data_IF_175113966189
#
_entry.id   IF_175113966189
#
_cell.length_a   1.000
_cell.length_b   1.000
_cell.length_c   1.000
_cell.angle_alpha   90.00
_cell.angle_beta   90.00
_cell.angle_gamma   90.00
#
_symmetry.space_group_name_H-M   'P 1'
#
loop_
_entity.id
_entity.type
_entity.pdbx_description
1 polymer ?
#
# COMPACT_ATOMS: atom_id res chain seq x y z
N UNK A 1 42.70 38.78 -30.69
CA UNK A 1 43.01 38.77 -29.50
C UNK A 1 41.88 38.12 -29.13
N UNK A 2 41.91 36.81 -28.42
CA UNK A 2 41.09 35.93 -27.36
C UNK A 2 39.58 36.42 -27.19
N UNK A 3 39.12 35.24 -27.83
CA UNK A 3 37.62 35.23 -27.22
C UNK A 3 38.07 34.13 -26.17
N UNK A 4 36.90 34.68 -25.12
CA UNK A 4 37.07 34.33 -23.91
C UNK A 4 35.68 32.93 -24.04
N UNK A 5 36.06 31.67 -24.15
CA UNK A 5 34.82 30.60 -23.86
C UNK A 5 34.74 30.38 -22.52
N UNK A 6 33.38 31.25 -21.82
CA UNK A 6 33.02 30.93 -20.54
C UNK A 6 32.50 29.36 -20.46
N UNK A 7 33.27 28.46 -20.03
CA UNK A 7 32.61 26.71 -19.49
C UNK A 7 31.97 27.35 -17.96
N UNK A 8 30.30 27.31 -18.56
CA UNK A 8 29.58 26.91 -17.04
C UNK A 8 29.58 25.53 -17.23
N UNK A 9 30.20 25.21 -16.23
CA UNK A 9 30.33 23.69 -15.47
C UNK A 9 28.84 23.81 -14.97
N UNK A 10 28.27 22.76 -15.79
CA UNK A 10 27.00 22.59 -15.27
C UNK A 10 26.94 21.34 -14.12
N UNK A 11 27.15 21.30 -12.67
CA UNK A 11 27.33 20.96 -11.84
C UNK A 11 26.04 20.12 -11.69
N UNK A 12 25.44 19.05 -12.41
CA UNK A 12 24.06 18.79 -11.99
C UNK A 12 24.69 18.16 -10.69
N UNK A 13 23.92 18.27 -9.95
CA UNK A 13 23.74 17.47 -8.31
C UNK A 13 23.00 16.86 -8.54
N UNK A 14 23.40 15.34 -8.96
CA UNK A 14 22.92 14.19 -8.42
C UNK A 14 22.62 14.44 -7.56
N UNK A 15 21.73 14.41 -6.94
CA UNK A 15 20.49 14.17 -5.55
C UNK A 15 20.10 12.65 -5.81
N UNK A 16 20.97 11.71 -5.46
CA UNK A 16 20.54 10.24 -5.13
C UNK A 16 19.26 10.37 -4.32
N UNK A 17 18.04 10.06 -5.54
CA UNK A 17 17.17 9.78 -5.28
C UNK A 17 16.90 8.33 -4.69
N UNK A 18 17.28 8.64 -3.09
CA UNK A 18 16.77 7.41 -2.35
C UNK A 18 15.36 7.23 -2.74
N UNK A 19 15.05 6.20 -3.06
CA UNK A 19 13.66 5.60 -3.00
C UNK A 19 13.49 5.11 -1.43
N UNK A 20 12.43 5.66 -1.00
CA UNK A 20 12.12 4.85 0.35
C UNK A 20 11.62 3.91 -0.39
N UNK A 21 11.37 2.87 -0.53
CA UNK A 21 10.94 1.54 -0.93
C UNK A 21 9.83 0.98 0.04
N UNK A 22 10.61 1.10 1.45
CA UNK A 22 9.70 1.20 2.94
C UNK A 22 9.53 2.05 3.59
N UNK A 23 8.76 2.60 4.38
CA UNK A 23 8.77 3.39 5.42
C UNK A 23 7.94 2.84 6.70
N UNK A 24 8.92 3.27 7.88
CA UNK A 24 7.98 3.38 9.48
C UNK A 24 7.33 3.98 9.18
N UNK A 25 5.83 3.54 9.38
CA UNK A 25 4.74 4.16 9.31
C UNK A 25 4.48 5.14 11.06
N UNK A 26 4.41 4.11 11.67
CA UNK A 26 3.89 4.30 13.10
C UNK A 26 4.65 2.87 13.81
N UNK A 27 4.59 3.28 14.91
CA UNK A 27 4.79 2.19 16.28
C UNK A 27 3.88 2.66 17.72
N UNK A 28 3.46 1.61 18.25
CA UNK A 28 2.72 2.07 19.80
C UNK A 28 4.10 1.77 20.43
N UNK A 29 4.20 2.28 21.73
CA UNK A 29 5.18 2.11 23.07
C UNK A 29 3.69 2.00 24.22
N UNK A 30 3.49 0.78 24.79
CA UNK A 30 2.30 0.44 25.56
C UNK A 30 3.15 0.86 27.23
N UNK A 31 2.56 0.94 28.15
CA UNK A 31 2.80 0.10 29.26
C UNK A 31 3.03 -1.31 29.43
N UNK A 32 2.49 -2.14 29.15
CA UNK A 32 2.91 -3.40 28.89
C UNK A 32 3.66 -3.66 27.65
N UNK A 33 4.91 -3.66 27.50
CA UNK A 33 5.50 -3.87 26.73
C UNK A 33 4.88 -5.10 25.41
N UNK A 34 4.79 -5.89 26.15
CA UNK A 34 3.70 -6.92 25.38
C UNK A 34 2.56 -6.29 24.34
N UNK A 35 2.01 -5.20 25.00
CA UNK A 35 0.88 -4.51 23.70
C UNK A 35 2.19 -3.69 22.60
N UNK A 36 2.86 -3.63 22.61
CA UNK A 36 3.91 -2.70 21.85
C UNK A 36 3.95 -3.33 20.41
N UNK A 37 3.97 -2.53 19.35
CA UNK A 37 3.74 -2.85 18.10
C UNK A 37 4.54 -1.95 17.07
N UNK A 38 5.04 -1.97 15.96
CA UNK A 38 5.72 -1.08 15.02
C UNK A 38 4.76 -1.29 13.30
N UNK A 39 4.70 -0.74 12.69
CA UNK A 39 3.73 -0.99 11.63
C UNK A 39 4.77 -0.10 10.35
N UNK A 40 4.97 -1.16 9.40
CA UNK A 40 5.75 -0.42 8.03
C UNK A 40 5.03 -0.98 6.47
N UNK A 41 5.00 0.08 6.19
CA UNK A 41 3.91 0.51 4.70
C UNK A 41 5.58 0.18 3.52
N UNK A 42 4.96 -0.59 2.53
CA UNK A 42 5.56 -1.00 1.69
C UNK A 42 5.02 0.04 0.38
N UNK A 43 6.03 0.86 -0.33
CA UNK A 43 6.15 2.27 -1.03
C UNK A 43 6.70 1.36 -2.86
N UNK A 44 7.10 0.66 -2.56
CA UNK A 44 7.84 0.05 -4.04
C UNK A 44 6.40 -1.20 -4.56
N UNK A 45 6.68 -1.31 -5.62
CA UNK A 45 6.24 -2.51 -5.86
C UNK A 45 7.08 -3.96 -6.22
N UNK A 46 6.93 -5.55 -6.02
CA UNK A 46 7.49 -6.03 -6.39
C UNK A 46 9.30 -6.43 -5.51
N UNK A 47 8.59 -5.58 -4.55
CA UNK A 47 9.89 -5.21 -3.50
C UNK A 47 10.71 -7.18 -2.46
N UNK A 48 11.59 -6.62 -2.46
CA UNK A 48 12.72 -8.23 -2.09
C UNK A 48 12.85 -7.36 -0.58
N UNK A 49 12.84 -7.94 0.50
CA UNK A 49 13.07 -7.54 1.96
C UNK A 49 13.93 -8.75 2.85
N UNK A 50 14.24 -9.38 1.93
CA UNK A 50 14.81 -10.50 2.87
C UNK A 50 16.29 -9.98 3.12
N UNK A 51 16.68 -10.56 4.43
CA UNK A 51 18.23 -9.91 5.01
C UNK A 51 17.80 -8.51 5.36
N UNK A 52 16.96 -8.04 5.20
CA UNK A 52 16.37 -6.51 6.18
C UNK A 52 16.39 -6.71 7.32
N UNK A 53 17.27 -5.61 8.19
CA UNK A 53 17.02 -5.33 9.69
C UNK A 53 16.03 -4.40 10.03
N UNK A 54 15.30 -4.83 11.24
CA UNK A 54 14.03 -4.18 11.90
C UNK A 54 15.16 -3.55 13.23
N UNK A 55 15.16 -2.49 13.92
CA UNK A 55 15.92 -2.14 14.91
C UNK A 55 15.29 -0.74 15.99
N UNK A 56 15.17 -0.96 16.64
CA UNK A 56 14.74 -0.21 17.98
C UNK A 56 16.33 0.05 18.66
N UNK A 57 16.57 1.71 18.84
CA UNK A 57 17.21 2.53 19.21
C UNK A 57 17.50 3.88 19.67
N UNK A 58 17.80 4.12 21.39
CA UNK A 58 17.73 5.12 22.00
C UNK A 58 18.16 6.46 21.40
N UNK A 59 16.93 7.12 21.01
CA UNK A 59 17.29 8.77 20.37
C UNK A 59 18.12 9.58 21.19
N UNK A 60 18.41 9.51 22.12
CA UNK A 60 18.87 10.65 23.31
C UNK A 60 20.19 10.06 23.20
N UNK A 61 21.47 9.04 22.72
CA UNK A 61 22.52 8.54 23.56
C UNK A 61 22.67 7.79 24.73
N UNK A 62 23.36 6.64 24.68
CA UNK A 62 23.82 5.45 25.56
C UNK A 62 23.93 4.52 24.85
N UNK A 63 23.93 4.04 23.70
CA UNK A 63 24.01 2.56 22.90
C UNK A 63 23.96 2.84 21.71
N UNK A 64 25.00 2.07 21.15
CA UNK A 64 25.58 1.81 19.73
C UNK A 64 24.45 1.84 18.50
N UNK A 65 24.67 2.81 17.64
CA UNK A 65 24.02 3.00 16.68
C UNK A 65 24.37 2.02 15.40
N UNK A 66 25.64 1.10 15.36
CA UNK A 66 25.82 0.12 14.60
C UNK A 66 25.01 -1.09 14.63
N UNK A 67 24.75 -1.57 15.54
CA UNK A 67 24.87 -3.27 15.66
C UNK A 67 23.53 -3.65 16.51
N UNK A 68 22.82 -2.30 16.73
CA UNK A 68 21.35 -3.47 17.43
C UNK A 68 20.45 -3.46 16.28
N UNK A 69 20.34 -4.51 15.58
CA UNK A 69 19.29 -4.93 14.93
C UNK A 69 17.95 -6.01 15.70
N UNK A 70 17.11 -5.91 15.98
CA UNK A 70 16.32 -6.49 16.93
C UNK A 70 15.61 -7.93 16.06
N UNK A 71 15.19 -7.69 14.93
CA UNK A 71 14.91 -8.63 13.99
C UNK A 71 15.71 -8.75 12.07
N UNK A 72 15.63 -9.41 11.89
CA UNK A 72 16.05 -9.77 10.49
C UNK A 72 15.13 -10.57 9.90
N UNK A 73 14.72 -9.65 8.72
CA UNK A 73 13.65 -10.45 7.72
C UNK A 73 14.55 -12.02 7.28
N UNK A 74 13.79 -13.17 7.91
CA UNK A 74 14.49 -13.77 6.78
C UNK A 74 14.46 -14.64 5.32
N UNK A 75 15.94 -15.12 5.05
CA UNK A 75 15.98 -15.13 3.82
C UNK A 75 15.08 -16.48 3.44
N UNK A 76 13.37 -16.32 2.73
CA UNK A 76 12.56 -17.01 2.78
C UNK A 76 11.71 -16.44 1.54
N UNK A 77 11.01 -17.24 0.69
CA UNK A 77 10.32 -16.64 -0.14
C UNK A 77 8.86 -15.96 0.01
N UNK A 78 8.40 -15.78 1.09
CA UNK A 78 7.46 -14.55 2.02
C UNK A 78 7.96 -13.48 1.47
N UNK A 79 8.94 -12.98 1.87
CA UNK A 79 9.76 -11.70 1.74
C UNK A 79 10.27 -11.44 0.45
N UNK A 80 9.58 -12.08 -0.64
CA UNK A 80 9.98 -11.43 -1.34
C UNK A 80 8.58 -11.16 -2.61
N UNK A 81 8.63 -10.40 -3.78
CA UNK A 81 7.59 -10.13 -4.01
C UNK A 81 6.56 -9.21 -3.61
N UNK A 82 7.25 -8.50 -2.48
CA UNK A 82 5.59 -6.87 -1.10
C UNK A 82 5.25 -6.50 -2.52
N UNK A 83 4.14 -6.28 -2.44
CA UNK A 83 3.57 -5.69 -3.29
C UNK A 83 3.18 -4.38 -2.38
N UNK A 84 2.93 -2.89 -3.40
CA UNK A 84 2.97 -1.48 -3.54
C UNK A 84 1.76 -1.24 -2.30
N UNK A 85 1.85 -0.87 -1.42
CA UNK A 85 1.14 -0.46 -0.08
C UNK A 85 0.41 -1.80 0.65
N UNK A 86 1.33 -2.70 0.83
CA UNK A 86 1.09 -3.70 1.95
C UNK A 86 1.82 -2.82 2.97
N UNK A 87 0.84 -3.53 4.06
CA UNK A 87 1.13 -2.87 5.34
C UNK A 87 1.26 -4.45 6.32
N UNK A 88 2.87 -3.78 7.02
CA UNK A 88 3.22 -4.73 7.81
C UNK A 88 2.91 -4.73 9.31
N UNK A 89 2.46 -5.34 9.91
CA UNK A 89 2.16 -5.13 11.58
C UNK A 89 3.18 -6.18 11.96
N UNK A 90 3.99 -5.62 13.27
CA UNK A 90 5.07 -6.54 13.94
C UNK A 90 4.48 -6.26 15.24
N UNK A 91 4.10 -6.85 16.11
CA UNK A 91 3.68 -7.34 17.75
C UNK A 91 5.63 -7.48 18.22
N UNK A 92 5.72 -6.49 18.85
CA UNK A 92 7.45 -6.86 20.21
C UNK A 92 6.84 -8.03 20.53
N UNK A 93 6.18 -8.65 20.96
CA UNK A 93 5.94 -9.94 21.80
C UNK A 93 4.86 -11.14 21.11
N UNK A 94 4.57 -12.12 21.25
CA UNK A 94 3.78 -13.33 21.03
C UNK A 94 2.71 -13.29 21.76
N UNK A 95 2.51 -12.54 22.58
CA UNK A 95 1.39 -12.34 23.35
C UNK A 95 0.92 -11.01 24.16
N UNK A 96 -0.19 -10.83 23.93
CA UNK A 96 -0.60 -9.54 24.83
C UNK A 96 -0.62 -9.18 26.15
N UNK A 97 -1.21 -8.32 27.02
CA UNK A 97 -0.84 -8.14 28.22
C UNK A 97 -1.31 -9.02 28.81
N UNK A 98 -2.72 -9.89 28.45
CA UNK A 98 -3.70 -10.69 28.90
C UNK A 98 -3.43 -11.74 29.07
N UNK A 99 -2.32 -12.20 27.87
CA UNK A 99 -1.61 -13.56 27.55
C UNK A 99 -2.46 -14.40 26.46
N UNK A 100 -2.70 -13.40 26.05
CA UNK A 100 -3.63 -13.99 24.48
C UNK A 100 -2.52 -14.19 23.41
N UNK A 101 -2.20 -15.02 22.51
CA UNK A 101 -1.81 -15.03 21.38
C UNK A 101 -2.33 -13.91 20.63
N UNK A 102 -1.05 -12.98 19.93
CA UNK A 102 -1.71 -12.39 18.69
C UNK A 102 -1.96 -13.12 17.74
N UNK A 103 -2.80 -13.16 16.76
CA UNK A 103 -3.17 -13.13 15.62
C UNK A 103 -1.73 -13.60 14.27
N UNK A 104 -1.51 -14.38 13.77
CA UNK A 104 -0.61 -14.08 12.48
C UNK A 104 -1.18 -14.13 11.36
N UNK A 105 -0.87 -13.31 10.71
CA UNK A 105 -1.53 -13.30 9.25
C UNK A 105 -0.17 -13.01 8.42
N UNK A 106 0.21 -14.39 7.62
CA UNK A 106 1.11 -14.76 6.60
C UNK A 106 0.55 -14.59 4.80
N UNK A 107 -0.29 -13.87 4.57
CA UNK A 107 -0.86 -14.22 3.53
C UNK A 107 -0.14 -12.72 2.67
N UNK A 108 0.11 -12.55 1.91
CA UNK A 108 -0.08 -11.58 0.92
C UNK A 108 -0.93 -10.69 0.13
N UNK A 109 -2.18 -11.55 0.17
CA UNK A 109 -2.69 -11.48 -1.24
C UNK A 109 -3.69 -10.11 -0.64
N UNK A 110 -4.30 -10.06 0.50
CA UNK A 110 -5.16 -8.68 0.97
C UNK A 110 -4.37 -7.26 1.08
N UNK A 111 -2.38 -7.42 0.97
CA UNK A 111 -1.84 -6.27 1.17
C UNK A 111 -1.76 -6.04 2.53
N UNK A 112 -2.31 -6.81 3.48
CA UNK A 112 -1.95 -6.57 5.18
C UNK A 112 -1.16 -8.16 5.40
N UNK A 113 -0.10 -7.76 6.71
CA UNK A 113 1.17 -8.76 6.96
C UNK A 113 0.71 -8.41 8.42
N UNK A 114 0.06 -9.51 9.34
CA UNK A 114 0.59 -9.05 11.01
C UNK A 114 1.48 -10.81 11.24
N UNK A 115 2.52 -10.37 12.37
CA UNK A 115 2.98 -11.00 12.43
C UNK A 115 3.68 -10.49 14.29
N UNK A 116 4.52 -11.43 14.77
CA UNK A 116 5.30 -10.94 15.75
C UNK A 116 6.73 -11.07 15.87
N UNK A 117 7.77 -10.53 16.41
CA UNK A 117 9.30 -10.13 16.35
C UNK A 117 9.47 -12.07 16.76
N UNK A 118 8.75 -12.22 17.99
CA UNK A 118 9.21 -13.58 17.97
C UNK A 118 8.77 -14.88 17.02
N UNK A 119 8.28 -14.58 15.77
CA UNK A 119 8.19 -15.67 14.90
C UNK A 119 9.18 -16.47 14.46
N UNK A 120 9.91 -16.77 14.68
CA UNK A 120 11.07 -17.63 13.81
C UNK A 120 10.98 -18.25 12.66
N UNK A 121 9.03 -18.59 12.23
CA UNK A 121 9.20 -18.82 10.62
C UNK A 121 9.46 -17.79 9.69
N UNK A 122 9.28 -16.55 9.89
CA UNK A 122 9.55 -15.38 8.69
C UNK A 122 10.73 -14.60 9.56
N UNK A 123 10.86 -14.31 10.78
CA UNK A 123 12.51 -13.28 11.51
C UNK A 123 13.89 -14.71 12.51
N UNK A 124 14.68 -14.21 11.46
CA UNK A 124 15.65 -15.12 12.17
C UNK A 124 16.40 -13.65 13.42
N UNK A 125 16.80 -14.12 14.95
CA UNK A 125 17.44 -13.56 15.80
C UNK A 125 18.87 -12.94 15.45
N UNK A 126 19.04 -11.47 15.73
CA UNK A 126 20.02 -11.06 15.62
C UNK A 126 20.52 -11.79 16.49
N UNK A 127 21.78 -11.90 15.90
CA UNK A 127 23.11 -12.21 16.80
C UNK A 127 23.96 -11.48 18.26
N UNK A 128 23.19 -10.42 18.44
CA UNK A 128 23.35 -9.36 19.37
C UNK A 128 23.16 -9.90 20.41
N UNK A 129 22.35 -9.76 20.97
CA UNK A 129 21.51 -9.77 22.64
C UNK A 129 20.56 -10.67 22.96
N UNK A 130 20.79 -11.04 24.61
CA UNK A 130 19.92 -11.75 24.86
C UNK A 130 18.62 -11.00 25.72
N UNK A 131 18.47 -9.75 24.89
CA UNK A 131 17.44 -8.76 24.93
C UNK A 131 16.51 -9.28 24.32
N UNK A 132 14.92 -8.99 24.73
CA UNK A 132 13.95 -9.38 23.79
C UNK A 132 13.73 -8.57 23.08
N UNK A 133 13.33 -9.24 21.61
CA UNK A 133 13.36 -8.72 20.25
C UNK A 133 12.64 -7.50 20.77
N UNK A 134 12.96 -6.28 20.18
CA UNK A 134 12.36 -4.98 19.96
C UNK A 134 11.59 -4.63 21.37
N UNK A 135 12.24 -3.82 22.39
CA UNK A 135 12.24 -3.23 23.53
C UNK A 135 11.87 -1.82 22.93
N UNK A 136 10.41 -1.18 23.18
CA UNK A 136 10.39 -0.22 22.62
C UNK A 136 10.67 0.97 24.03
N UNK A 137 10.97 1.69 23.94
CA UNK A 137 10.89 2.80 25.09
C UNK A 137 9.93 4.08 25.21
N UNK A 138 9.36 4.07 26.08
CA UNK A 138 8.86 5.54 26.23
C UNK A 138 9.20 6.83 26.41
N UNK A 139 10.70 6.43 26.75
CA UNK A 139 10.98 8.68 26.77
C UNK A 139 11.27 8.90 25.46
N UNK A 140 12.10 8.14 24.88
CA UNK A 140 12.62 8.04 23.48
C UNK A 140 13.26 6.97 23.10
N UNK A 141 12.76 6.72 21.51
CA UNK A 141 12.79 5.61 20.53
C UNK A 141 12.65 5.88 19.10
N UNK A 142 13.46 5.02 19.04
CA UNK A 142 13.60 5.02 17.37
C UNK A 142 13.40 3.89 16.44
N UNK A 143 12.50 3.91 15.59
CA UNK A 143 12.73 2.39 15.18
C UNK A 143 13.38 2.73 13.53
N UNK A 144 14.28 1.50 13.31
CA UNK A 144 15.00 1.93 11.74
C UNK A 144 14.74 0.80 10.76
N UNK A 145 14.29 1.03 9.78
CA UNK A 145 14.47 -0.37 9.02
C UNK A 145 15.64 -0.35 7.88
N UNK A 146 16.45 -1.36 7.80
CA UNK A 146 18.05 -1.37 7.21
C UNK A 146 17.99 -2.56 6.16
N UNK A 147 19.22 -2.22 4.93
CA UNK A 147 19.96 -3.33 4.64
C UNK A 147 21.25 -3.06 4.74
N UNK A 148 22.23 -2.59 3.69
CA UNK A 148 23.24 -2.08 4.72
C UNK A 148 23.52 -0.57 5.03
N UNK A 149 22.38 0.29 4.58
CA UNK A 149 22.29 1.41 4.74
C UNK A 149 20.79 1.77 5.39
N UNK A 150 20.55 2.62 6.33
CA UNK A 150 19.52 2.69 6.75
C UNK A 150 18.05 3.14 5.60
N UNK A 151 16.95 2.60 5.37
CA UNK A 151 16.09 2.99 4.25
C UNK A 151 15.05 3.65 4.74
N UNK A 152 14.79 3.61 6.02
CA UNK A 152 13.78 4.80 6.86
C UNK A 152 13.61 4.80 7.91
N UNK A 153 13.93 6.03 8.70
CA UNK A 153 13.93 5.96 10.98
C UNK A 153 12.60 6.61 11.60
N UNK A 154 12.04 6.14 11.90
CA UNK A 154 10.80 7.10 12.76
C UNK A 154 11.03 6.94 14.32
N UNK A 155 11.41 8.21 14.81
CA UNK A 155 11.63 8.79 16.18
C UNK A 155 10.36 9.53 17.16
N UNK A 156 10.97 9.64 17.96
CA UNK A 156 10.64 10.59 18.76
C UNK A 156 11.47 10.71 20.24
N UNK A 157 11.36 12.19 20.84
CA UNK A 157 12.69 12.00 21.82
C UNK A 157 12.62 14.09 21.90
N UNK A 158 13.52 14.33 22.74
CA UNK A 158 14.32 15.64 22.70
C UNK A 158 15.51 15.79 22.95
N UNK A 159 16.09 15.06 23.05
CA UNK A 159 17.83 14.66 22.80
C UNK A 159 18.29 14.27 21.76
N UNK A 160 18.81 14.46 20.59
CA UNK A 160 18.89 13.80 18.89
C UNK A 160 20.12 13.97 18.93
N UNK A 161 21.20 13.52 19.65
CA UNK A 161 22.12 12.94 19.53
C UNK A 161 22.07 11.49 18.30
N UNK A 162 21.78 10.89 19.07
CA UNK A 162 22.02 9.87 17.85
C UNK A 162 21.08 9.55 16.84
N UNK A 163 20.05 10.74 16.71
CA UNK A 163 19.04 10.74 15.73
C UNK A 163 19.55 11.70 14.62
N UNK A 164 20.75 12.47 14.92
CA UNK A 164 21.30 13.58 14.11
C UNK A 164 22.43 12.30 13.37
N UNK A 165 22.92 11.25 13.54
CA UNK A 165 23.66 10.78 12.94
C UNK A 165 22.75 9.52 12.19
N UNK A 166 22.09 9.31 11.86
CA UNK A 166 21.31 8.29 11.08
C UNK A 166 21.21 9.11 9.55
N UNK A 167 21.32 8.25 8.50
CA UNK A 167 21.40 8.69 7.36
C UNK A 167 19.25 8.92 6.87
N UNK A 168 19.29 9.83 5.88
CA UNK A 168 17.85 10.15 5.91
C UNK A 168 17.68 9.06 4.64
N UNK A 169 16.41 8.62 4.22
CA UNK A 169 15.01 9.59 4.76
C UNK A 169 14.88 8.99 6.14
N UNK A 170 14.27 9.80 7.08
CA UNK A 170 14.30 9.86 8.39
C UNK A 170 13.01 11.28 8.93
N UNK A 171 12.29 10.73 9.89
CA UNK A 171 11.72 11.75 10.70
C UNK A 171 11.03 11.71 12.32
N UNK A 172 11.19 12.67 12.70
CA UNK A 172 11.45 12.49 14.18
C UNK A 172 10.45 13.39 15.16
N UNK A 173 9.84 12.94 15.56
CA UNK A 173 8.63 13.74 17.00
C UNK A 173 9.38 14.25 17.94
N UNK A 174 9.63 15.50 18.07
CA UNK A 174 10.25 16.61 19.42
C UNK A 174 9.43 16.21 20.17
N UNK A 175 9.40 15.42 21.00
CA UNK A 175 8.61 15.47 22.38
C UNK A 175 8.57 14.42 23.14
N UNK A 176 9.47 14.50 24.41
CA UNK A 176 9.42 13.19 25.26
C UNK A 176 8.18 12.65 25.30
N UNK A 177 8.41 11.20 25.37
CA UNK A 177 7.42 10.08 25.24
C UNK A 177 6.99 9.86 26.51
N UNK A 178 5.92 9.07 26.85
CA UNK A 178 5.20 8.04 27.82
C UNK A 178 4.94 7.10 27.60
N UNK A 179 4.52 6.22 28.07
CA UNK A 179 3.99 4.89 27.93
C UNK A 179 2.55 5.05 27.19
N UNK A 180 1.51 4.11 26.84
CA UNK A 180 0.50 4.21 26.05
C UNK A 180 0.81 5.48 24.98
N UNK A 181 1.50 5.57 24.12
CA UNK A 181 1.77 6.91 22.62
C UNK A 181 2.00 6.05 22.02
N UNK A 182 1.02 6.80 20.69
CA UNK A 182 1.15 5.99 19.48
C UNK A 182 1.80 7.08 18.75
N UNK A 183 2.72 6.98 18.15
CA UNK A 183 4.19 7.89 17.29
C UNK A 183 3.97 7.63 15.54
N UNK A 184 3.53 8.39 15.26
CA UNK A 184 2.97 8.28 14.00
C UNK A 184 3.13 9.24 12.55
N UNK A 185 3.98 9.02 11.51
CA UNK A 185 4.01 10.12 10.45
C UNK A 185 2.25 10.38 9.87
N UNK A 186 2.15 11.20 10.42
CA UNK A 186 0.49 12.44 9.62
C UNK A 186 0.80 14.24 9.51
N UNK A 187 0.60 14.74 8.55
CA UNK A 187 -0.24 14.29 7.64
C UNK A 187 0.05 13.11 6.43
N UNK A 188 1.72 13.16 5.88
CA UNK A 188 1.89 11.79 5.20
C UNK A 188 1.49 11.65 3.81
N UNK A 189 0.99 12.76 3.18
CA UNK A 189 0.21 12.93 2.04
C UNK A 189 0.95 12.07 0.73
N UNK A 190 2.34 12.27 0.85
CA UNK A 190 3.24 11.81 -0.41
C UNK A 190 4.37 11.14 0.90
N UNK A 191 5.41 10.13 -0.42
CA UNK A 191 6.54 9.41 0.87
C UNK A 191 7.68 11.06 1.46
N UNK A 192 7.44 12.36 0.50
CA UNK A 192 8.00 13.40 1.11
C UNK A 192 7.44 13.99 2.83
N UNK A 193 6.51 13.20 3.01
CA UNK A 193 6.25 13.26 4.79
C UNK A 193 6.74 12.27 5.37
N UNK A 194 7.53 11.08 5.14
CA UNK A 194 8.50 10.53 5.49
C UNK A 194 9.73 10.73 5.96
N UNK A 195 9.82 12.43 5.06
CA UNK A 195 11.40 12.30 5.30
C UNK A 195 11.54 14.10 5.77
N UNK A 196 12.40 14.26 6.56
CA UNK A 196 12.23 15.53 7.18
C UNK A 196 13.75 15.80 8.01
N UNK A 197 14.59 16.54 7.76
CA UNK A 197 15.58 17.10 8.52
C UNK A 197 15.61 17.58 9.37
N UNK A 198 13.90 18.57 9.90
CA UNK A 198 13.76 19.15 11.00
C UNK A 198 13.00 18.87 11.35
N UNK A 199 13.41 18.16 12.76
CA UNK A 199 12.37 18.15 13.73
C UNK A 199 10.74 18.70 14.09
N UNK A 200 10.28 17.73 13.49
CA UNK A 200 8.76 18.44 13.62
C UNK A 200 7.27 17.25 14.11
N UNK A 201 6.40 18.35 15.20
CA UNK A 201 5.07 18.14 14.96
C UNK A 201 4.34 18.30 14.02
N UNK A 202 4.34 18.61 12.89
CA UNK A 202 4.17 19.30 11.59
C UNK A 202 3.81 17.74 10.57
N UNK A 203 4.91 16.75 10.58
CA UNK A 203 4.90 15.41 9.76
C UNK A 203 4.41 14.53 10.85
N UNK A 204 5.17 14.29 12.38
CA UNK A 204 4.33 13.52 13.20
C UNK A 204 3.50 13.90 13.70
N UNK A 205 2.56 12.71 14.79
CA UNK A 205 2.08 13.32 15.98
C UNK A 205 2.18 12.22 16.67
N UNK A 206 1.93 12.45 18.29
CA UNK A 206 2.38 11.44 19.21
C UNK A 206 1.24 11.96 20.39
N UNK A 207 0.14 10.74 20.15
CA UNK A 207 -1.69 10.99 20.83
C UNK A 207 -1.33 9.31 21.29
N UNK A 208 -2.31 9.64 22.70
CA UNK A 208 -2.64 8.09 23.18
C UNK A 208 -3.92 8.04 22.70
N UNK A 209 -5.02 8.34 22.02
CA UNK A 209 -6.14 8.24 20.87
C UNK A 209 -6.11 8.31 19.54
N UNK A 210 -7.24 7.75 18.98
CA UNK A 210 -7.25 7.26 17.89
C UNK A 210 -5.66 6.19 16.61
N UNK A 211 -5.55 5.13 17.81
CA UNK A 211 -5.03 4.32 17.20
C UNK A 211 -5.46 3.85 15.52
N UNK A 212 -4.61 3.81 14.84
CA UNK A 212 -4.56 3.58 13.45
C UNK A 212 -4.28 1.86 13.42
N UNK A 213 -4.44 0.81 13.90
CA UNK A 213 -3.49 -0.31 13.67
C UNK A 213 -3.89 -0.89 12.80
N UNK A 214 -2.77 -1.17 11.50
CA UNK A 214 -3.17 -1.38 10.59
C UNK A 214 -3.74 -1.06 9.62
N UNK A 215 -3.78 0.54 9.59
CA UNK A 215 -4.97 1.90 9.01
C UNK A 215 -3.84 2.73 8.70
N UNK A 216 -4.54 3.68 8.05
CA UNK A 216 -3.88 4.65 7.56
C UNK A 216 -4.00 5.39 8.82
N UNK A 217 -3.10 6.54 8.84
CA UNK A 217 -2.48 7.45 10.52
C UNK A 217 -3.34 8.68 10.27
N UNK A 218 -3.64 9.02 11.08
CA UNK A 218 -4.85 10.31 11.20
C UNK A 218 -4.36 10.82 11.96
N UNK A 219 -4.75 12.58 12.48
CA UNK A 219 -4.67 13.56 13.28
C UNK A 219 -6.21 14.31 13.34
N UNK A 220 -6.32 14.91 14.94
CA UNK A 220 -7.40 15.90 14.02
C UNK A 220 -6.87 16.93 13.20
N UNK A 221 -7.96 17.39 12.41
CA UNK A 221 -7.77 18.42 11.48
C UNK A 221 -7.33 17.98 10.06
N UNK A 222 -6.63 16.96 10.45
CA UNK A 222 -6.04 15.67 8.73
C UNK A 222 -6.76 14.27 9.02
N UNK A 223 -7.79 13.97 8.61
CA UNK A 223 -8.31 12.51 8.80
C UNK A 223 -7.96 11.77 7.44
N UNK A 224 -7.73 12.11 6.43
CA UNK A 224 -7.86 11.94 4.69
C UNK A 224 -6.43 11.70 4.45
N UNK A 225 -5.03 12.21 4.31
CA UNK A 225 -3.87 12.70 3.77
C UNK A 225 -3.21 11.41 4.10
N UNK A 226 -3.15 10.74 5.07
CA UNK A 226 -2.55 9.21 4.55
C UNK A 226 -3.56 8.66 4.03
N UNK A 227 -4.68 8.24 4.11
CA UNK A 227 -5.40 7.24 3.69
C UNK A 227 -5.69 7.57 2.09
N UNK A 228 -5.55 8.95 1.61
CA UNK A 228 -5.40 8.87 -0.04
C UNK A 228 -3.94 8.34 -0.45
N UNK A 229 -3.21 8.86 0.47
CA UNK A 229 -1.91 8.33 -0.27
C UNK A 229 -1.77 6.77 -0.07
N UNK A 230 -2.09 5.95 1.09
CA UNK A 230 -2.28 4.85 1.11
C UNK A 230 -2.72 4.22 -0.03
N UNK A 231 -4.28 4.72 -0.22
CA UNK A 231 -4.99 3.80 -1.30
C UNK A 231 -4.03 3.97 -2.64
N UNK A 232 -3.36 5.23 -3.21
CA UNK A 232 -2.62 5.59 -3.97
C UNK A 232 -1.55 4.46 -4.27
N UNK A 233 -0.85 4.38 -3.39
CA UNK A 233 -0.25 2.83 -3.31
C UNK A 233 -0.40 1.74 -3.64
N UNK A 234 -1.65 1.63 -3.20
CA UNK A 234 -2.15 0.15 -3.32
C UNK A 234 -3.06 -0.03 -4.49
N UNK A 235 -4.03 0.88 -5.45
CA UNK A 235 -4.04 1.09 -6.37
C UNK A 235 -3.13 0.63 -7.83
N UNK A 236 -3.58 -0.05 -8.53
CA UNK A 236 -3.22 -0.60 -9.74
C UNK A 236 -2.54 -0.01 -10.57
N UNK A 237 -1.20 0.58 -11.41
CA UNK A 237 -1.13 1.23 -12.25
C UNK A 237 -1.69 0.91 -13.32
N UNK A 238 -2.06 1.90 -14.24
CA UNK A 238 -3.00 1.25 -15.61
C UNK A 238 -3.08 2.95 -16.07
N UNK A 239 -1.76 3.16 -17.07
CA UNK A 239 -1.07 3.88 -18.22
C UNK A 239 -2.23 3.80 -19.18
N UNK A 240 -3.54 4.98 -19.64
CA UNK A 240 -3.95 5.31 -20.67
C UNK A 240 -5.01 4.01 -21.37
N UNK A 241 -5.74 3.68 -20.41
CA UNK A 241 -6.69 2.53 -20.41
C UNK A 241 -7.36 2.33 -21.68
N UNK A 242 -7.24 1.65 -22.09
CA UNK A 242 -8.39 1.46 -23.56
C UNK A 242 -9.02 0.03 -24.10
N UNK A 243 -10.09 0.81 -23.93
CA UNK A 243 -11.25 -0.81 -24.44
C UNK A 243 -11.86 -0.47 -25.88
N UNK A 244 -11.59 -1.73 -26.86
CA UNK A 244 -12.15 -2.06 -27.96
C UNK A 244 -13.59 -2.93 -27.84
N UNK A 245 -14.28 -3.15 -28.38
CA UNK A 245 -15.11 -4.01 -28.69
C UNK A 245 -15.96 -3.85 -29.86
N UNK A 246 -16.17 -5.86 -29.84
CA UNK A 246 -16.36 -6.02 -31.75
C UNK A 246 -17.51 -7.57 -30.98
N UNK A 247 -18.84 -7.02 -31.90
CA UNK A 247 -19.87 -7.34 -31.51
C UNK A 247 -20.12 -8.55 -33.03
N UNK A 248 -21.06 -9.79 -32.65
CA UNK A 248 -20.79 -10.60 -33.49
C UNK A 248 -22.60 -9.82 -34.93
N UNK A 249 -22.69 -10.53 -35.39
CA UNK A 249 -23.52 -10.07 -36.66
C UNK A 249 -25.00 -10.70 -36.05
N UNK A 250 -24.83 -11.35 -35.39
CA UNK A 250 -26.37 -11.77 -34.19
C UNK A 250 -26.59 -10.64 -33.37
N UNK A 251 -25.59 -9.49 -33.21
CA UNK A 251 -26.23 -8.76 -31.63
C UNK A 251 -26.32 -9.69 -30.62
N UNK A 252 -25.66 -10.61 -30.33
CA UNK A 252 -25.79 -11.36 -29.25
C UNK A 252 -24.63 -12.02 -28.39
N UNK A 253 -23.29 -10.79 -28.80
CA UNK A 253 -22.11 -11.76 -28.21
C UNK A 253 -21.35 -10.17 -28.89
N UNK A 254 -20.71 -9.55 -27.53
CA UNK A 254 -19.92 -8.38 -27.42
C UNK A 254 -18.26 -9.11 -27.25
N UNK A 255 -17.28 -9.16 -28.13
CA UNK A 255 -15.88 -9.62 -27.21
C UNK A 255 -15.27 -8.20 -27.19
N UNK A 256 -14.77 -7.98 -25.58
CA UNK A 256 -14.05 -6.74 -24.90
C UNK A 256 -12.43 -7.26 -25.44
N UNK A 257 -11.58 -5.82 -25.76
CA UNK A 257 -10.33 -6.17 -25.58
C UNK A 257 -9.62 -4.85 -25.28
N UNK A 258 -8.93 -4.96 -24.19
CA UNK A 258 -8.11 -3.51 -24.07
C UNK A 258 -6.85 -3.84 -23.07
N UNK A 259 -5.53 -2.67 -23.01
CA UNK A 259 -4.32 -3.12 -22.72
C UNK A 259 -4.49 -3.43 -21.36
N UNK A 260 -3.05 -4.48 -21.50
CA UNK A 260 -3.23 -4.88 -20.00
C UNK A 260 -2.51 -3.58 -18.81
N UNK A 261 -3.30 -3.86 -17.93
CA UNK A 261 -2.36 -3.39 -16.36
C UNK A 261 -1.52 -3.43 -15.87
N UNK A 262 -0.03 -2.40 -15.77
CA UNK A 262 1.18 -2.55 -15.07
C UNK A 262 1.51 -3.82 -13.95
N UNK A 263 1.58 -4.63 -13.91
CA UNK A 263 2.00 -5.83 -12.91
C UNK A 263 3.50 -6.49 -13.16
N UNK A 264 4.39 -5.82 -11.93
CA UNK A 264 5.56 -6.49 -12.10
C UNK A 264 5.69 -7.68 -11.56
N UNK A 265 4.54 -8.27 -11.01
CA UNK A 265 4.71 -9.74 -10.22
C UNK A 265 3.10 -10.31 -10.06
N UNK A 266 3.05 -10.46 -11.76
CA UNK A 266 1.19 -11.44 -11.84
C UNK A 266 1.10 -12.95 -11.51
N UNK A 267 2.41 -13.15 -10.82
CA UNK A 267 2.24 -14.81 -10.53
C UNK A 267 1.47 -15.28 -9.41
N UNK A 268 1.71 -14.11 -8.17
CA UNK A 268 0.93 -13.55 -7.28
C UNK A 268 -0.91 -13.87 -7.09
N UNK A 269 -1.33 -13.59 -8.55
CA UNK A 269 -2.82 -13.41 -8.52
C UNK A 269 -3.72 -12.26 -7.59
N UNK A 270 -2.98 -10.96 -7.32
CA UNK A 270 -3.20 -10.20 -6.79
C UNK A 270 -3.73 -8.63 -7.32
N UNK A 271 -3.66 -8.90 -8.96
CA UNK A 271 -3.70 -7.67 -9.69
C UNK A 271 -5.00 -8.43 -11.01
N UNK A 272 -6.30 -7.55 -10.61
CA UNK A 272 -7.21 -8.36 -11.95
C UNK A 272 -8.09 -7.14 -12.47
N UNK A 273 -8.98 -7.24 -12.75
CA UNK A 273 -10.32 -6.51 -13.81
C UNK A 273 -11.29 -6.93 -13.35
N UNK A 274 -11.82 -5.81 -12.53
CA UNK A 274 -13.67 -5.94 -12.48
C UNK A 274 -14.11 -5.19 -14.08
N UNK A 275 -15.42 -5.73 -14.57
CA UNK A 275 -15.97 -5.02 -15.83
C UNK A 275 -17.57 -5.25 -15.69
N UNK A 276 -17.91 -3.76 -15.75
CA UNK A 276 -19.58 -3.43 -15.70
C UNK A 276 -20.01 -3.12 -16.99
N UNK A 277 -21.00 -3.67 -16.83
CA UNK A 277 -21.95 -3.30 -18.72
C UNK A 277 -23.54 -2.01 -17.74
N UNK A 278 -23.63 -0.78 -18.78
CA UNK A 278 -24.35 -0.28 -18.16
C UNK A 278 -25.49 0.13 -19.63
N UNK A 279 -26.73 0.01 -19.85
CA UNK A 279 -27.90 0.31 -21.11
C UNK A 279 -27.89 1.74 -21.31
N UNK A 280 -27.69 2.52 -20.11
CA UNK A 280 -28.23 3.22 -20.41
C UNK A 280 -26.78 4.19 -20.80
N UNK A 281 -25.45 3.58 -20.19
CA UNK A 281 -24.19 4.71 -20.16
C UNK A 281 -24.04 5.60 -19.39
N UNK A 282 -24.85 4.86 -18.30
CA UNK A 282 -24.62 6.00 -16.81
C UNK A 282 -23.69 4.92 -15.79
N UNK A 283 -22.86 5.10 -15.05
CA UNK A 283 -21.89 4.80 -14.48
C UNK A 283 -22.16 5.94 -13.36
N UNK A 284 -23.25 6.33 -12.09
CA UNK A 284 -23.31 6.70 -11.67
C UNK A 284 -22.09 6.88 -9.77
N UNK A 285 -21.98 5.41 -9.98
CA UNK A 285 -20.50 5.32 -9.25
C UNK A 285 -19.17 4.14 -9.51
N UNK A 286 -18.42 4.89 -9.04
CA UNK A 286 -17.09 3.94 -8.92
C UNK A 286 -17.01 2.31 -7.69
N UNK A 287 -16.11 1.38 -8.30
CA UNK A 287 -16.07 0.51 -7.09
C UNK A 287 -15.10 1.10 -6.03
N UNK A 288 -15.52 0.85 -4.55
CA UNK A 288 -14.62 1.14 -3.43
C UNK A 288 -13.79 0.42 -3.10
N UNK A 289 -12.58 0.84 -2.42
CA UNK A 289 -11.58 -0.30 -2.07
C UNK A 289 -12.77 -0.43 -0.48
N UNK A 290 -11.61 -1.48 -0.27
CA UNK A 290 -12.12 -2.32 0.94
C UNK A 290 -13.09 -3.25 0.98
N UNK A 291 -13.92 -3.12 -1.06
CA UNK A 291 -15.00 -3.99 -1.28
C UNK A 291 -14.72 -4.88 -2.25
N UNK A 292 -14.70 -6.57 -2.14
CA UNK A 292 -14.85 -7.16 -3.29
C UNK A 292 -16.41 -7.28 -3.60
N UNK A 293 -16.62 -7.19 -4.98
CA UNK A 293 -17.74 -7.07 -5.43
C UNK A 293 -18.01 -8.99 -6.48
N UNK A 294 -19.36 -9.46 -6.47
CA UNK A 294 -19.59 -10.27 -7.41
C UNK A 294 -20.05 -10.53 -8.66
N UNK A 295 -20.13 -10.66 -9.60
CA UNK A 295 -20.80 -11.35 -10.64
C UNK A 295 -22.22 -10.92 -10.57
N UNK A 296 -22.88 -10.28 -11.45
CA UNK A 296 -24.75 -9.90 -11.14
C UNK A 296 -25.01 -8.80 -10.40
N UNK A 297 -24.05 -8.19 -9.30
CA UNK A 297 -24.36 -7.77 -7.96
C UNK A 297 -24.22 -6.00 -9.03
N UNK A 298 -24.55 -4.79 -8.66
CA UNK A 298 -24.70 -3.52 -9.36
C UNK A 298 -23.93 -2.86 -8.24
N UNK A 299 -23.16 -2.06 -8.88
CA UNK A 299 -22.63 -0.58 -8.18
C UNK A 299 -22.97 0.77 -9.21
N UNK A 300 -24.25 1.14 -7.94
CA UNK A 300 -24.56 2.44 -9.12
C UNK A 300 -25.87 2.27 -10.07
N UNK A 301 -25.81 2.56 -11.07
CA UNK A 301 -26.72 2.11 -12.36
C UNK A 301 -25.96 0.96 -12.87
N UNK A 302 -24.66 0.54 -12.69
CA UNK A 302 -24.27 0.18 -13.69
C UNK A 302 -24.05 -2.16 -13.28
N UNK A 303 -24.32 -3.19 -13.79
CA UNK A 303 -23.99 -4.58 -12.88
C UNK A 303 -22.56 -4.92 -13.82
N UNK A 304 -22.14 -5.19 -12.93
CA UNK A 304 -21.31 -6.41 -12.95
C UNK A 304 -21.03 -7.76 -13.79
N UNK A 305 -20.17 -7.85 -14.88
CA UNK A 305 -20.91 -9.27 -15.89
C UNK A 305 -19.37 -9.57 -15.63
N UNK A 306 -17.91 -9.30 -14.97
CA UNK A 306 -17.03 -10.09 -14.21
C UNK A 306 -16.22 -9.44 -13.56
N UNK A 307 -15.25 -10.50 -13.07
CA UNK A 307 -14.36 -10.37 -12.00
C UNK A 307 -13.06 -11.05 -12.13
N UNK A 308 -11.91 -10.91 -13.10
CA UNK A 308 -10.79 -11.75 -13.52
C UNK A 308 -9.76 -11.19 -12.50
N UNK A 309 -8.90 -12.76 -12.19
CA UNK A 309 -8.03 -12.63 -11.26
C UNK A 309 -6.75 -12.53 -11.58
N UNK A 310 -6.53 -12.27 -12.70
CA UNK A 310 -5.12 -12.01 -13.66
C UNK A 310 -4.95 -10.55 -14.34
N UNK A 311 -3.87 -10.04 -14.08
CA UNK A 311 -3.32 -8.80 -15.02
C UNK A 311 -3.37 -9.07 -16.55
N UNK A 312 -3.00 -10.37 -16.69
CA UNK A 312 -2.39 -10.75 -17.58
C UNK A 312 -3.61 -11.12 -18.97
N UNK A 313 -4.95 -11.15 -18.10
CA UNK A 313 -5.97 -10.93 -19.13
C UNK A 313 -6.49 -9.86 -19.87
N UNK A 314 -5.86 -9.69 -21.12
CA UNK A 314 -6.65 -8.77 -21.88
C UNK A 314 -8.07 -8.92 -23.01
N UNK A 315 -9.00 -9.43 -22.57
CA UNK A 315 -10.64 -10.09 -23.47
C UNK A 315 -11.06 -10.61 -22.55
N UNK A 316 -12.28 -9.72 -22.59
CA UNK A 316 -13.49 -10.93 -22.05
C UNK A 316 -14.97 -11.15 -23.64
N UNK A 317 -15.33 -12.05 -23.13
CA UNK A 317 -16.57 -12.53 -24.16
C UNK A 317 -17.76 -11.76 -23.26
N UNK A 318 -18.73 -11.45 -23.59
CA UNK A 318 -19.65 -11.52 -23.00
C UNK A 318 -21.38 -11.65 -23.72
N UNK A 319 -21.86 -12.86 -23.45
CA UNK A 319 -22.70 -12.79 -24.01
C UNK A 319 -23.99 -12.37 -23.47
N UNK A 320 -25.28 -12.06 -24.60
CA UNK A 320 -26.33 -11.31 -23.85
C UNK A 320 -27.95 -11.79 -24.97
N UNK A 321 -28.85 -11.39 -24.27
CA UNK A 321 -29.76 -11.78 -25.23
C UNK A 321 -29.56 -10.08 -26.54
N UNK A 322 -30.18 -10.55 -28.07
CA UNK A 322 -30.18 -9.59 -28.52
C UNK A 322 -30.69 -8.34 -28.54
N UNK A 323 -29.78 -7.40 -27.98
CA UNK A 323 -30.68 -5.97 -27.47
C UNK A 323 -30.20 -5.03 -28.93
N UNK A 324 -31.38 -4.32 -29.49
CA UNK A 324 -30.85 -3.11 -30.11
C UNK A 324 -30.49 -1.80 -29.24
N UNK A 325 -29.79 -1.13 -29.97
CA UNK A 325 -28.98 0.23 -29.09
C UNK A 325 -27.75 0.24 -28.70
N UNK A 326 -27.43 0.89 -27.34
CA UNK A 326 -25.81 0.62 -27.04
C UNK A 326 -25.65 0.25 -25.87
N UNK A 327 -24.61 -1.35 -25.52
CA UNK A 327 -24.30 -1.60 -24.53
C UNK A 327 -22.98 -1.18 -23.64
N UNK A 328 -22.98 0.03 -23.10
CA UNK A 328 -21.70 0.10 -22.19
C UNK A 328 -21.12 -0.28 -21.51
N UNK A 329 -19.86 -0.29 -21.35
CA UNK A 329 -18.60 -1.43 -20.36
C UNK A 329 -17.82 -0.20 -20.19
N UNK A 330 -17.36 -0.84 -18.74
CA UNK A 330 -16.42 -0.14 -18.29
C UNK A 330 -15.36 -1.04 -17.28
N UNK A 331 -14.13 -1.08 -17.74
CA UNK A 331 -13.08 -1.94 -17.28
C UNK A 331 -11.97 -1.44 -15.69
N UNK A 332 -12.41 -1.63 -14.84
CA UNK A 332 -11.17 -1.39 -13.54
C UNK A 332 -10.25 -2.37 -13.53
N UNK A 333 -9.10 -1.93 -13.01
CA UNK A 333 -8.00 -2.74 -13.07
C UNK A 333 -8.43 -2.87 -11.05
N UNK A 334 -7.93 -3.66 -10.59
CA UNK A 334 -7.72 -3.77 -9.37
C UNK A 334 -6.74 -4.97 -8.74
N UNK A 335 -6.39 -4.54 -7.64
CA UNK A 335 -5.46 -5.11 -6.82
C UNK A 335 -5.64 -5.91 -5.41
N UNK A 336 -5.36 -6.82 -4.67
CA UNK A 336 -5.49 -7.51 -3.46
C UNK A 336 -6.93 -8.43 -3.88
N UNK A 337 -6.71 -8.91 -2.78
CA UNK A 337 -7.73 -9.97 -2.14
C UNK A 337 -8.85 -9.37 -1.32
N UNK A 338 -9.80 -9.95 -1.20
CA UNK A 338 -10.37 -9.30 0.28
C UNK A 338 -9.46 -9.54 1.30
N UNK A 339 -10.14 -8.47 2.24
CA UNK A 339 -9.57 -8.63 3.13
C UNK A 339 -10.10 -10.25 4.45
N UNK A 340 -8.90 -10.53 4.48
CA UNK A 340 -9.04 -11.94 4.92
C UNK A 340 -9.57 -12.13 6.54
N UNK A 341 -8.95 -11.14 7.26
CA UNK A 341 -9.60 -10.45 8.45
C UNK A 341 -10.72 -10.18 8.64
N UNK A 342 -11.34 -9.44 8.13
CA UNK A 342 -12.42 -8.57 7.89
C UNK A 342 -13.28 -8.04 7.18
N UNK A 343 -13.29 -9.04 6.02
CA UNK A 343 -13.77 -9.29 4.79
C UNK A 343 -13.91 -7.50 4.09
N UNK A 344 -15.62 -7.51 3.74
CA UNK A 344 -15.52 -6.20 2.97
C UNK A 344 -16.55 -5.16 4.37
N UNK A 345 -16.28 -5.63 5.84
CA UNK A 345 -16.56 -4.61 6.50
C UNK A 345 -15.80 -3.84 7.43
N UNK A 346 -14.95 -3.53 6.35
CA UNK A 346 -13.35 -2.77 6.61
C UNK A 346 -13.16 -2.09 5.79
N UNK A 347 -13.47 -0.74 5.10
CA UNK A 347 -13.69 -0.56 3.95
C UNK A 347 -12.33 0.88 4.26
N UNK A 348 -11.33 0.70 5.22
CA UNK A 348 -10.08 1.47 5.11
C UNK A 348 -9.14 1.41 4.21
N UNK A 349 -8.47 1.24 3.34
CA UNK A 349 -7.00 0.71 2.83
C UNK A 349 -6.82 -0.67 3.15
N UNK A 350 -7.85 -1.45 3.33
CA UNK A 350 -7.76 -2.63 3.93
C UNK A 350 -8.15 -3.41 2.45
N UNK A 351 -7.51 -4.78 2.16
CA UNK A 351 -8.14 -5.47 1.15
C UNK A 351 -8.03 -4.51 -0.09
N UNK A 352 -9.29 -5.01 -1.05
CA UNK A 352 -8.91 -5.14 -2.76
C UNK A 352 -8.85 -3.27 -2.27
N UNK A 353 -8.09 -2.86 -3.60
CA UNK A 353 -7.84 -1.30 -4.17
C UNK A 353 -8.33 -1.57 -5.26
N UNK A 354 -8.86 -0.60 -6.40
CA UNK A 354 -9.30 -0.09 -7.65
C UNK A 354 -8.97 0.66 -8.33
N UNK A 355 -8.21 0.80 -9.27
CA UNK A 355 -7.61 2.01 -10.03
C UNK A 355 -9.24 2.63 -10.12
N UNK A 356 -9.51 3.81 -9.19
CA UNK A 356 -10.91 4.74 -9.51
C UNK A 356 -10.27 5.68 -10.72
N UNK A 357 -9.58 6.38 -11.21
CA UNK A 357 -9.04 7.31 -11.61
C UNK A 357 -8.92 7.13 -13.25
N UNK A 358 -8.54 6.27 -13.36
CA UNK A 358 -7.95 5.66 -14.77
C UNK A 358 -8.39 3.87 -15.14
N UNK A 359 -9.46 4.29 -15.75
CA UNK A 359 -10.97 2.81 -16.33
C UNK A 359 -10.58 2.84 -17.85
N UNK A 360 -10.57 1.84 -18.25
CA UNK A 360 -11.52 1.70 -20.16
C UNK A 360 -12.74 1.34 -19.98
N UNK A 361 -12.93 2.40 -21.21
CA UNK A 361 -14.47 2.50 -21.50
C UNK A 361 -14.79 2.86 -22.60
N UNK A 362 -16.05 1.44 -23.31
CA UNK A 362 -16.39 1.67 -24.58
C UNK A 362 -17.59 1.41 -24.65
N UNK A 363 -18.07 1.37 -25.95
CA UNK A 363 -19.79 0.75 -26.39
C UNK A 363 -19.95 0.02 -27.23
N UNK A 364 -20.52 -0.71 -27.36
CA UNK A 364 -21.24 -1.97 -28.28
C UNK A 364 -22.34 -1.27 -29.20
N UNK A 365 -22.52 -1.52 -30.44
CA UNK A 365 -23.92 -0.25 -30.98
C UNK A 365 -24.24 -1.72 -31.39
N UNK A 366 -25.60 -2.31 -31.50
CA UNK A 366 -26.60 -2.90 -32.20
C UNK A 366 -27.53 -1.84 -33.16
N UNK A 367 -27.45 -1.99 -34.73
CA UNK A 367 -28.21 -1.09 -35.05
C UNK A 367 -29.55 -2.06 -35.47
N UNK A 368 -30.76 -1.56 -35.71
CA UNK A 368 -32.14 -2.15 -36.16
C UNK A 368 -32.04 -2.63 -37.40
N UNK A 369 -31.85 -3.72 -38.37
CA UNK A 369 -31.70 -4.44 -39.16
C UNK A 369 -32.63 -3.42 -40.15
N UNK A 370 -32.43 -2.57 -41.24
CA UNK A 370 -32.96 -1.89 -41.84
C UNK A 370 -34.45 -2.76 -42.25
N UNK A 371 -35.52 -2.14 -42.66
CA UNK A 371 -36.57 -2.83 -43.41
C UNK A 371 -36.38 -2.87 -44.02
N UNK A 372 -36.55 -4.31 -45.29
CA UNK A 372 -36.19 -4.48 -46.22
C UNK A 372 -37.47 -4.47 -46.83
N UNK A 373 -38.36 -2.86 -47.57
CA UNK A 373 -39.19 -2.91 -48.00
C UNK A 373 -39.16 -3.22 -49.34
N UNK A 374 -40.05 -4.69 -49.52
CA UNK A 374 -40.52 -5.15 -50.42
C UNK A 374 -41.34 -4.22 -50.93
N UNK A 375 -40.84 -4.01 -51.95
CA UNK A 375 -41.93 -3.25 -53.24
C UNK A 375 -42.47 -3.97 -54.39
N UNK A 376 -43.84 -4.63 -53.76
CA UNK A 376 -44.60 -4.89 -54.51
C UNK A 376 -45.38 -4.46 -55.60
#
# INVERSE_FOLDING_TARGET
MKKTLTFIAFLTWLQLAHAQNMVVSSYYVAADKRDSWIELLVTSDNLDIREWLVGDYDVNGGGHLSNYASIKFKSINFWNHLRRGTIILIYCRSTNSSNVPYSIDTSKADGFISVHAQFSAVFDDCPANSDPKLDLQSLAEMITIKYDIPIHSLGHGTNHSNWLMVANPKVINNQAGSSNKLIQVCPGATLAGYDNIIEDTVKTNMTSTGLSLGLPNFRSGNLGSNQAFWNQLREPTWTTPTLTISTNTTHTVDTLRWNVSLDPYSTDLTQGYLILKSNTGIFSSSPVDGTTYTTGTSIGSATIIATLTTSQLSSFVHSHAAECGKIYYRVYAYRYSQDETNGNSYHETRGRAYNQTSFAQGNSTAQNPIPILYHY
#
